data_IF_068109734961
#
_entry.id   IF_068109734961
#
_cell.length_a   1.000
_cell.length_b   1.000
_cell.length_c   1.000
_cell.angle_alpha   90.00
_cell.angle_beta   90.00
_cell.angle_gamma   90.00
#
_symmetry.space_group_name_H-M   'P 1'
#
loop_
_entity.id
_entity.type
_entity.pdbx_description
1 polymer ?
#
# COMPACT_ATOMS: atom_id res chain seq x y z
N UNK A 1 -18.81 18.98 10.86
CA UNK A 1 -17.74 19.51 11.45
C UNK A 1 -17.36 20.37 10.23
N UNK A 2 -16.68 19.75 9.11
CA UNK A 2 -15.66 20.89 7.88
C UNK A 2 -16.74 21.76 7.60
N UNK A 3 -17.80 21.36 7.60
CA UNK A 3 -18.79 23.00 6.63
C UNK A 3 -18.95 24.19 7.72
N UNK A 4 -18.32 23.69 8.74
CA UNK A 4 -18.48 25.20 9.53
C UNK A 4 -16.99 25.92 9.50
N UNK A 5 -16.19 24.83 10.01
CA UNK A 5 -14.71 25.31 9.75
C UNK A 5 -14.61 26.41 8.27
N UNK A 6 -15.02 25.66 7.24
CA UNK A 6 -15.42 26.38 5.69
C UNK A 6 -15.49 28.22 6.02
N UNK A 7 -16.78 28.55 6.57
CA UNK A 7 -17.53 29.57 6.84
C UNK A 7 -16.79 30.57 7.80
N UNK A 8 -15.95 29.97 8.68
CA UNK A 8 -15.13 30.96 9.84
C UNK A 8 -14.00 31.51 8.48
N UNK A 9 -13.37 30.86 7.85
CA UNK A 9 -11.75 30.87 7.20
C UNK A 9 -11.98 31.44 5.58
N UNK A 10 -12.79 32.11 5.34
CA UNK A 10 -13.05 33.15 4.44
C UNK A 10 -11.80 33.80 3.54
N UNK A 11 -10.85 34.06 4.36
CA UNK A 11 -9.66 34.88 3.35
C UNK A 11 -8.48 33.98 4.24
N UNK A 12 -8.52 33.13 4.51
CA UNK A 12 -6.95 32.54 4.58
C UNK A 12 -6.64 30.81 4.17
N UNK A 13 -7.54 30.71 2.99
CA UNK A 13 -7.55 29.39 2.62
C UNK A 13 -6.14 28.98 2.20
N UNK A 14 -5.44 29.48 1.63
CA UNK A 14 -4.21 28.54 1.67
C UNK A 14 -3.58 28.11 2.75
N UNK A 15 -3.70 28.68 4.16
CA UNK A 15 -3.24 28.37 5.28
C UNK A 15 -4.08 26.93 6.49
N UNK A 16 -5.10 26.64 5.30
CA UNK A 16 -6.24 25.87 5.84
C UNK A 16 -6.72 24.93 4.75
N UNK A 17 -6.01 25.03 3.49
CA UNK A 17 -5.83 23.81 2.94
C UNK A 17 -4.92 22.30 3.31
N UNK A 18 -4.06 22.64 3.33
CA UNK A 18 -3.44 21.72 4.17
C UNK A 18 -4.04 21.27 5.14
N UNK A 19 -4.56 21.97 6.02
CA UNK A 19 -5.51 21.56 7.39
C UNK A 19 -6.43 20.85 6.65
N UNK A 20 -7.41 21.36 6.07
CA UNK A 20 -8.63 20.50 5.67
C UNK A 20 -8.03 19.11 5.19
N UNK A 21 -7.52 19.21 3.77
CA UNK A 21 -7.09 18.07 3.24
C UNK A 21 -6.68 17.07 4.43
N UNK A 22 -5.61 17.07 5.66
CA UNK A 22 -5.45 16.34 6.24
C UNK A 22 -6.95 15.64 7.06
N UNK A 23 -7.89 16.85 7.75
CA UNK A 23 -8.43 16.39 8.20
C UNK A 23 -9.74 15.44 7.40
N UNK A 24 -9.88 15.83 6.15
CA UNK A 24 -10.95 14.84 5.23
C UNK A 24 -10.08 13.27 5.13
N UNK A 25 -8.85 13.09 4.83
CA UNK A 25 -7.65 12.10 4.64
C UNK A 25 -8.00 11.02 5.95
N UNK A 26 -7.85 11.65 6.98
CA UNK A 26 -8.02 11.03 8.38
C UNK A 26 -9.14 11.24 8.94
N UNK A 27 -10.49 11.43 8.39
CA UNK A 27 -11.99 11.16 9.13
C UNK A 27 -12.53 10.15 8.51
N UNK A 28 -13.13 9.51 9.12
CA UNK A 28 -13.82 7.94 9.23
C UNK A 28 -14.88 8.12 7.86
N UNK A 29 -14.45 7.30 7.25
CA UNK A 29 -15.57 7.18 5.52
C UNK A 29 -16.48 5.84 5.86
N UNK A 30 -18.03 6.39 6.01
CA UNK A 30 -18.75 5.15 6.56
C UNK A 30 -18.81 3.98 5.59
N UNK A 31 -18.59 4.67 4.09
CA UNK A 31 -18.73 4.23 2.99
C UNK A 31 -17.51 3.07 2.60
N UNK A 32 -16.41 3.39 3.19
CA UNK A 32 -15.37 2.32 3.19
C UNK A 32 -14.82 1.53 4.95
N UNK A 33 -15.96 1.80 5.80
CA UNK A 33 -15.45 2.01 6.92
C UNK A 33 -14.22 2.23 7.81
N UNK A 34 -13.36 2.70 7.13
CA UNK A 34 -12.34 3.27 7.69
C UNK A 34 -11.66 4.91 7.02
N UNK A 35 -10.98 5.38 7.98
CA UNK A 35 -10.15 6.39 7.21
C UNK A 35 -9.45 6.42 5.71
N UNK A 36 -9.43 7.68 4.97
CA UNK A 36 -9.07 7.59 3.49
C UNK A 36 -7.14 6.81 3.68
N UNK A 37 -6.57 7.61 4.79
CA UNK A 37 -5.07 7.22 4.84
C UNK A 37 -4.97 5.80 5.19
N UNK A 38 -5.63 5.33 6.42
CA UNK A 38 -5.68 3.67 6.73
C UNK A 38 -5.58 2.96 5.73
N UNK A 39 -6.71 2.89 4.36
CA UNK A 39 -6.95 2.41 3.66
C UNK A 39 -5.55 2.53 2.55
N UNK A 40 -5.40 3.46 2.06
CA UNK A 40 -4.30 3.79 0.98
C UNK A 40 -2.80 3.17 1.52
N UNK A 41 -2.71 3.73 2.96
CA UNK A 41 -0.83 3.42 3.58
C UNK A 41 -1.04 1.81 3.97
N UNK A 42 -2.30 1.30 4.24
CA UNK A 42 -2.42 0.17 4.91
C UNK A 42 -2.47 -1.05 3.87
N UNK A 43 -2.91 -0.64 2.45
CA UNK A 43 -3.16 -1.24 1.42
C UNK A 43 -1.29 -1.90 0.84
N UNK A 44 -0.86 -0.23 0.98
CA UNK A 44 0.31 -0.23 0.65
C UNK A 44 1.27 -1.67 1.28
N UNK A 45 1.52 -1.53 3.08
CA UNK A 45 2.01 -2.57 3.46
C UNK A 45 1.93 -3.40 3.52
N UNK A 46 0.47 -4.14 3.10
CA UNK A 46 0.00 -5.08 2.66
C UNK A 46 0.92 -6.07 1.61
N UNK A 47 0.65 -4.96 0.44
CA UNK A 47 0.94 -5.44 -0.93
C UNK A 47 2.18 -5.43 -0.97
N UNK A 48 2.99 -4.48 -0.49
CA UNK A 48 4.71 -4.56 0.09
C UNK A 48 5.03 -5.93 0.16
N UNK A 49 4.35 -6.62 1.65
CA UNK A 49 4.62 -7.62 2.02
C UNK A 49 4.21 -8.61 1.67
N UNK A 50 2.95 -8.41 0.49
CA UNK A 50 2.74 -10.10 -0.10
C UNK A 50 3.73 -10.03 -1.57
N UNK A 51 4.25 -8.99 -1.97
CA UNK A 51 5.00 -8.95 -3.10
C UNK A 51 6.31 -9.63 -2.51
N UNK A 52 6.87 -9.27 -1.60
CA UNK A 52 8.54 -9.73 -1.35
C UNK A 52 8.37 -11.40 -0.96
N UNK A 53 7.12 -12.18 -0.17
CA UNK A 53 6.56 -13.18 0.07
C UNK A 53 6.77 -14.19 -1.45
N UNK A 54 5.87 -13.28 -2.32
CA UNK A 54 5.64 -13.91 -3.76
C UNK A 54 7.37 -14.09 -4.39
N UNK A 55 7.91 -12.90 -4.19
CA UNK A 55 9.53 -13.17 -4.79
C UNK A 55 10.52 -13.65 -4.10
N UNK A 56 9.86 -14.28 -3.17
CA UNK A 56 10.59 -15.23 -1.81
C UNK A 56 10.15 -16.70 -2.80
N UNK A 57 8.97 -17.18 -2.49
CA UNK A 57 8.79 -18.39 -2.96
C UNK A 57 9.13 -18.84 -5.00
N UNK A 58 8.47 -17.55 -5.34
CA UNK A 58 9.49 -17.59 -6.91
C UNK A 58 11.22 -18.04 -6.97
N UNK A 59 11.63 -17.18 -6.19
CA UNK A 59 13.09 -17.35 -5.98
C UNK A 59 13.45 -18.79 -5.49
N UNK A 60 12.81 -19.44 -4.59
CA UNK A 60 13.13 -21.25 -4.46
C UNK A 60 12.47 -22.19 -5.07
N UNK A 61 11.20 -21.38 -6.05
CA UNK A 61 11.64 -22.71 -7.34
C UNK A 61 12.17 -22.59 -8.75
N UNK A 62 13.29 -21.19 -8.51
CA UNK A 62 13.47 -21.02 -9.62
C UNK A 62 15.09 -21.99 -9.27
N UNK A 63 15.46 -22.38 -8.20
CA UNK A 63 16.83 -22.48 -7.44
C UNK A 63 16.18 -24.17 -7.72
N UNK A 64 15.02 -24.85 -6.96
CA UNK A 64 14.65 -26.10 -7.46
C UNK A 64 14.70 -26.32 -8.79
N UNK A 65 14.39 -25.45 -9.65
CA UNK A 65 14.61 -25.96 -11.06
C UNK A 65 15.87 -25.94 -11.42
N UNK A 66 17.06 -25.25 -10.96
CA UNK A 66 18.36 -25.02 -11.69
C UNK A 66 18.93 -26.39 -10.77
N UNK A 67 18.96 -26.49 -9.50
CA UNK A 67 19.09 -28.09 -9.13
C UNK A 67 18.77 -29.24 -9.70
N UNK A 68 17.19 -29.51 -10.63
CA UNK A 68 17.11 -30.39 -11.47
C UNK A 68 17.77 -30.49 -12.73
N UNK A 69 17.99 -29.10 -13.19
CA UNK A 69 18.24 -29.64 -14.52
C UNK A 69 19.64 -29.75 -14.51
N UNK A 70 20.66 -29.31 -13.09
CA UNK A 70 22.62 -29.90 -12.80
C UNK A 70 22.33 -31.28 -12.93
N UNK A 71 21.49 -32.00 -12.16
CA UNK A 71 21.42 -33.22 -11.80
C UNK A 71 21.16 -34.24 -13.16
N UNK A 72 20.10 -33.38 -14.23
CA UNK A 72 20.19 -34.18 -15.55
C UNK A 72 21.27 -34.43 -16.79
N UNK A 73 21.47 -32.76 -16.39
CA UNK A 73 22.91 -32.47 -17.05
C UNK A 73 24.41 -33.53 -16.68
N UNK A 74 24.59 -33.83 -15.41
CA UNK A 74 25.47 -34.87 -15.20
C UNK A 74 25.41 -36.09 -15.42
N UNK A 75 23.89 -36.82 -15.39
CA UNK A 75 23.91 -38.04 -15.72
C UNK A 75 23.54 -38.25 -16.96
N UNK A 76 23.92 -37.31 -18.32
CA UNK A 76 23.96 -37.90 -19.91
C UNK A 76 25.26 -38.16 -20.00
N UNK A 77 26.23 -38.39 -19.32
CA UNK A 77 27.89 -38.81 -20.13
C UNK A 77 27.76 -40.88 -20.25
#
# INVERSE_FOLDING_TARGET
MLRAFLIDFESNWERCLPLAKFMYNNNFQSSIQMALYEALYGLKVIRDRLKVASDRQKSYADLKRQDIECIVGDKVF
#
